data_IF_951072825187
#
_entry.id   IF_951072825187
#
_cell.length_a   1.000
_cell.length_b   1.000
_cell.length_c   1.000
_cell.angle_alpha   90.00
_cell.angle_beta   90.00
_cell.angle_gamma   90.00
#
_symmetry.space_group_name_H-M   'P 1'
#
loop_
_entity.id
_entity.type
_entity.pdbx_description
1 polymer ?
#
# COMPACT_ATOMS: atom_id res chain seq x y z
N UNK A 1 1.11 -4.43 28.15
CA UNK A 1 1.20 -3.44 27.41
C UNK A 1 0.43 -3.66 25.89
N UNK A 2 -0.76 -2.91 25.36
CA UNK A 2 -1.25 -3.35 24.31
C UNK A 2 -0.32 -2.25 23.40
N UNK A 3 0.21 -2.82 21.91
CA UNK A 3 0.81 -2.21 21.26
C UNK A 3 -0.14 -1.13 20.54
N UNK A 4 0.18 -0.14 20.29
CA UNK A 4 -0.87 1.13 19.59
C UNK A 4 0.22 1.07 18.11
N UNK A 5 -0.56 0.05 17.23
CA UNK A 5 -0.53 0.07 15.84
C UNK A 5 -1.07 1.53 15.07
N UNK A 6 0.05 2.39 13.99
CA UNK A 6 -0.04 3.50 13.26
C UNK A 6 -0.75 3.57 12.14
N UNK A 7 -0.61 1.89 11.65
CA UNK A 7 -1.62 1.87 9.96
C UNK A 7 -1.96 0.60 10.10
N UNK A 8 -3.18 0.35 9.05
CA UNK A 8 -3.78 -0.78 8.77
C UNK A 8 -3.21 -1.10 7.36
N UNK A 9 -3.70 -2.55 7.24
CA UNK A 9 -3.24 -3.28 6.37
C UNK A 9 -4.86 -4.31 5.99
N UNK A 10 -5.73 -4.20 5.29
CA UNK A 10 -7.23 -4.64 5.10
C UNK A 10 -7.22 -6.21 4.37
N UNK A 11 -6.29 -6.58 3.47
CA UNK A 11 -6.39 -8.21 3.21
C UNK A 11 -5.07 -8.22 3.41
N UNK A 12 -4.88 -9.58 3.48
CA UNK A 12 -3.08 -10.06 3.64
C UNK A 12 -2.26 -9.82 2.31
N UNK A 13 -3.26 -9.90 0.86
CA UNK A 13 -2.90 -9.91 -0.20
C UNK A 13 -1.90 -8.20 -0.49
N UNK A 14 -2.90 -7.27 0.32
CA UNK A 14 -2.24 -5.52 -0.11
C UNK A 14 -0.83 -5.80 0.25
N UNK A 15 -0.46 -4.59 -0.89
CA UNK A 15 1.24 -4.51 -0.68
C UNK A 15 1.27 -3.03 -0.32
N UNK A 16 0.15 -2.13 0.13
CA UNK A 16 -0.03 -1.43 0.61
C UNK A 16 -0.72 -1.27 2.12
N UNK A 17 -0.52 -0.08 2.90
CA UNK A 17 -1.18 0.14 4.00
C UNK A 17 -1.70 1.88 4.16
N UNK A 18 -2.32 1.53 5.13
CA UNK A 18 -3.31 3.14 5.33
C UNK A 18 -2.84 3.82 6.70
N UNK A 19 -2.44 4.83 6.30
CA UNK A 19 -1.53 5.59 7.79
C UNK A 19 -2.48 6.07 8.34
N UNK A 20 -3.43 5.52 9.90
CA UNK A 20 -4.10 5.49 11.04
C UNK A 20 -3.81 7.32 11.56
N UNK A 21 -2.52 7.97 11.51
CA UNK A 21 -1.90 9.24 11.91
C UNK A 21 -1.14 9.78 11.21
N UNK A 22 -0.48 10.65 10.80
CA UNK A 22 0.70 11.88 10.35
C UNK A 22 1.70 10.92 10.96
N UNK A 23 2.85 10.12 10.28
CA UNK A 23 4.17 9.01 10.04
C UNK A 23 4.84 10.26 9.81
N UNK A 24 5.96 10.24 10.66
CA UNK A 24 6.95 10.71 9.95
C UNK A 24 8.28 9.84 9.96
N UNK A 25 9.30 10.46 8.93
CA UNK A 25 10.49 10.07 8.57
C UNK A 25 11.07 9.52 9.95
N UNK A 26 11.60 8.12 9.52
CA UNK A 26 12.19 7.95 10.34
C UNK A 26 11.87 7.24 11.59
N UNK A 27 10.44 7.45 11.94
CA UNK A 27 9.48 6.59 12.75
C UNK A 27 9.37 4.86 11.80
N UNK A 28 8.70 4.23 12.92
CA UNK A 28 8.69 2.58 12.60
C UNK A 28 6.99 2.62 12.10
N UNK A 29 6.81 1.71 10.97
CA UNK A 29 5.57 1.60 10.48
C UNK A 29 5.32 0.41 11.46
N UNK A 30 4.14 0.47 12.05
CA UNK A 30 3.25 -0.79 13.08
C UNK A 30 1.73 -0.63 12.25
N UNK A 31 1.32 -2.04 11.68
CA UNK A 31 0.78 -2.64 11.00
C UNK A 31 -0.34 -3.53 12.27
N UNK A 32 -1.21 -3.41 12.42
CA UNK A 32 -2.03 -3.99 13.02
C UNK A 32 -2.24 -5.54 12.51
N UNK A 33 -1.58 -6.61 13.31
CA UNK A 33 -1.83 -8.16 12.66
C UNK A 33 -0.68 -8.56 12.72
N UNK A 34 0.30 -7.73 11.95
CA UNK A 34 1.83 -8.07 11.63
C UNK A 34 2.98 -7.57 13.12
N UNK A 35 3.73 -8.54 13.13
CA UNK A 35 4.95 -8.45 14.02
C UNK A 35 5.97 -7.60 13.90
N UNK A 36 6.59 -7.87 12.18
CA UNK A 36 7.26 -7.01 11.60
C UNK A 36 7.09 -5.65 11.93
N UNK A 37 7.95 -4.67 11.68
CA UNK A 37 7.97 -3.17 11.28
C UNK A 37 8.46 -2.56 10.27
N UNK A 38 8.34 -1.59 9.30
CA UNK A 38 8.94 -1.07 8.22
C UNK A 38 9.10 0.10 8.28
N UNK A 39 10.68 0.82 8.22
CA UNK A 39 11.32 2.09 8.45
C UNK A 39 10.28 3.16 6.92
N UNK A 40 10.09 4.00 7.86
CA UNK A 40 8.92 5.06 6.94
C UNK A 40 10.18 5.91 6.89
N UNK A 41 10.16 6.22 5.54
CA UNK A 41 11.19 7.00 4.64
C UNK A 41 11.09 8.66 4.56
N UNK A 42 9.33 8.63 4.34
CA UNK A 42 9.24 9.64 3.89
C UNK A 42 7.81 10.43 5.00
N UNK A 43 7.66 11.64 5.40
CA UNK A 43 6.27 11.88 5.90
C UNK A 43 5.08 11.32 5.22
N UNK A 44 4.35 10.36 5.96
CA UNK A 44 2.63 10.08 5.15
C UNK A 44 1.87 10.82 6.46
N UNK A 45 1.29 11.27 5.19
CA UNK A 45 0.04 12.14 6.04
C UNK A 45 -1.24 11.11 6.48
N UNK A 46 -2.09 10.85 8.02
CA UNK A 46 -3.18 10.54 7.73
C UNK A 46 -4.19 10.54 6.81
N UNK A 47 -4.34 9.12 6.42
CA UNK A 47 -5.18 8.19 5.42
C UNK A 47 -4.88 8.36 3.97
N UNK A 48 -3.66 8.33 4.18
CA UNK A 48 -3.13 8.51 3.01
C UNK A 48 -2.06 6.75 2.71
N UNK A 49 -1.55 6.25 1.77
CA UNK A 49 -0.77 5.32 1.36
C UNK A 49 0.66 4.80 1.82
N UNK A 50 1.08 3.69 2.37
CA UNK A 50 2.98 3.50 2.17
C UNK A 50 3.22 1.94 1.87
N UNK A 51 3.74 1.67 1.11
CA UNK A 51 4.20 0.37 0.47
C UNK A 51 4.36 0.03 2.02
N UNK A 52 4.22 -1.04 1.57
CA UNK A 52 4.55 -2.30 2.18
C UNK A 52 5.55 -3.49 2.05
N UNK A 53 5.89 -3.83 0.89
CA UNK A 53 6.55 -4.24 -0.21
C UNK A 53 7.40 -3.65 -1.30
N UNK A 54 7.71 -4.08 -1.71
CA UNK A 54 8.72 -3.51 -3.15
C UNK A 54 7.43 -3.36 -4.10
N UNK A 55 7.90 -2.76 -4.89
CA UNK A 55 5.96 -2.20 -5.99
C UNK A 55 6.92 -1.54 -6.91
N UNK A 56 7.62 -2.53 -7.88
CA UNK A 56 8.02 -2.20 -9.17
C UNK A 56 7.43 -1.40 -10.00
N UNK A 57 8.33 -0.59 -10.99
CA UNK A 57 7.39 0.17 -11.98
C UNK A 57 6.52 -0.34 -12.65
N UNK A 58 5.35 -0.17 -13.18
CA UNK A 58 4.29 -0.98 -13.56
C UNK A 58 3.82 -1.46 -13.02
N UNK A 59 3.98 -1.88 -11.42
CA UNK A 59 3.79 -2.73 -10.74
C UNK A 59 2.18 -2.66 -9.80
N UNK A 60 1.29 -3.43 -9.66
CA UNK A 60 -0.08 -2.94 -9.45
C UNK A 60 -0.12 -2.91 -8.14
N UNK A 61 -0.64 -2.15 -7.61
CA UNK A 61 -1.10 -1.54 -6.39
C UNK A 61 -2.04 -2.13 -6.22
N UNK A 62 -1.86 -2.93 -4.81
CA UNK A 62 -2.72 -4.16 -4.33
C UNK A 62 -3.44 -3.11 -3.17
N UNK A 63 -4.96 -2.77 -3.04
CA UNK A 63 -5.91 -3.10 -1.59
C UNK A 63 -6.99 -3.43 -1.74
N UNK A 64 -7.36 -3.75 -0.45
CA UNK A 64 -8.33 -4.23 -0.02
C UNK A 64 -8.46 -6.15 -1.09
N UNK A 65 -7.18 -6.51 -1.52
CA UNK A 65 -7.04 -7.72 -2.07
C UNK A 65 -7.42 -7.10 -4.29
N UNK A 66 -7.92 -5.61 -3.99
CA UNK A 66 -8.24 -5.55 -5.44
C UNK A 66 -6.52 -4.29 -6.06
N UNK A 67 -6.67 -4.72 -7.56
CA UNK A 67 -6.00 -3.62 -8.09
C UNK A 67 -6.36 -2.24 -8.14
N UNK A 68 -6.04 -1.23 -7.47
CA UNK A 68 -6.71 -0.05 -7.38
C UNK A 68 -5.69 0.83 -8.32
N UNK A 69 -4.71 0.50 -9.23
CA UNK A 69 -3.85 1.66 -9.72
C UNK A 69 -2.64 0.79 -9.85
N UNK A 70 -2.10 1.48 -11.03
CA UNK A 70 -0.34 0.55 -11.48
C UNK A 70 0.72 2.08 -11.19
N UNK A 71 2.12 1.28 -10.11
CA UNK A 71 2.87 2.29 -9.77
C UNK A 71 3.60 3.05 -11.35
N UNK A 72 3.72 4.06 -11.16
CA UNK A 72 4.84 5.08 -12.50
C UNK A 72 5.95 4.89 -12.34
N UNK A 73 6.59 4.21 -11.44
CA UNK A 73 8.07 3.66 -10.87
C UNK A 73 8.06 3.17 -9.74
N UNK A 74 9.46 2.94 -9.63
CA UNK A 74 9.94 1.87 -8.52
C UNK A 74 9.54 2.55 -7.18
N UNK A 75 8.63 1.78 -6.18
CA UNK A 75 8.24 2.12 -4.72
C UNK A 75 9.08 1.37 -3.64
N UNK A 76 10.11 1.73 -3.19
CA UNK A 76 10.05 0.87 -1.99
C UNK A 76 9.84 0.64 -0.53
N UNK A 77 9.57 -0.18 0.20
CA UNK A 77 8.96 -0.38 1.32
C UNK A 77 8.99 0.86 2.09
N UNK A 78 7.99 1.61 3.20
CA UNK A 78 8.09 2.65 3.57
C UNK A 78 8.08 3.81 3.16
N UNK A 79 8.12 4.21 1.48
CA UNK A 79 7.55 4.99 0.72
C UNK A 79 5.93 5.14 0.29
N UNK A 80 5.49 6.36 0.64
CA UNK A 80 4.10 7.12 0.06
C UNK A 80 3.71 6.79 -1.09
N UNK A 81 2.57 5.92 -1.28
CA UNK A 81 1.80 6.09 -2.86
C UNK A 81 0.70 6.71 -2.67
N UNK A 82 0.66 7.43 -3.64
CA UNK A 82 -0.29 8.39 -4.25
C UNK A 82 -0.12 9.04 -5.30
N UNK A 83 -0.96 9.81 -5.91
CA UNK A 83 -1.36 10.48 -6.70
C UNK A 83 -0.23 10.69 -8.36
N UNK A 84 1.12 10.84 -7.28
CA UNK A 84 2.11 11.34 -8.14
C UNK A 84 3.11 10.46 -8.46
N UNK A 85 2.64 9.08 -8.02
CA UNK A 85 3.32 7.70 -8.71
C UNK A 85 2.47 6.53 -8.50
N UNK A 86 1.19 6.81 -8.79
CA UNK A 86 0.06 5.65 -9.33
C UNK A 86 -0.68 6.84 -10.80
N UNK A 87 -0.57 5.61 -11.34
CA UNK A 87 -1.37 5.68 -12.13
C UNK A 87 -3.18 5.04 -11.92
N UNK A 88 -4.08 5.58 -12.60
CA UNK A 88 -5.20 4.80 -12.82
C UNK A 88 -5.61 4.04 -14.07
N UNK A 89 -5.89 2.83 -13.31
CA UNK A 89 -6.07 1.33 -14.52
C UNK A 89 -6.90 1.98 -15.53
N UNK A 90 -5.91 1.31 -17.40
CA UNK A 90 -6.89 1.09 -18.52
C UNK A 90 -8.16 0.27 -18.10
N UNK A 91 -8.73 0.10 -19.16
CA UNK A 91 -10.15 -0.13 -18.99
C UNK A 91 -10.08 -1.97 -19.36
N UNK A 92 -8.77 -2.52 -20.22
CA UNK A 92 -8.23 -3.70 -20.46
C UNK A 92 -7.64 -4.32 -19.11
N UNK A 93 -6.91 -3.29 -18.52
CA UNK A 93 -6.42 -3.86 -17.03
C UNK A 93 -7.74 -3.70 -15.89
N UNK A 94 -8.48 -3.48 -16.22
CA UNK A 94 -9.59 -2.94 -15.46
C UNK A 94 -10.33 -4.55 -15.58
N UNK A 95 -10.68 -4.61 -16.35
CA UNK A 95 -11.30 -5.78 -16.89
C UNK A 95 -10.42 -7.41 -16.64
N UNK A 96 -9.11 -7.15 -16.49
CA UNK A 96 -8.52 -8.57 -16.48
C UNK A 96 -8.37 -8.40 -14.81
N UNK A 97 -8.34 -7.32 -14.10
CA UNK A 97 -8.49 -7.16 -12.69
C UNK A 97 -10.08 -8.06 -12.12
N UNK A 98 -11.10 -7.20 -12.77
CA UNK A 98 -12.01 -8.46 -12.75
C UNK A 98 -11.98 -9.53 -12.99
N UNK A 99 -11.70 -10.35 -13.80
CA UNK A 99 -11.74 -11.60 -14.18
C UNK A 99 -10.70 -12.43 -13.28
N UNK A 100 -9.63 -11.73 -12.53
CA UNK A 100 -9.06 -12.80 -11.64
C UNK A 100 -10.14 -12.85 -10.55
N UNK A 101 -11.03 -12.39 -9.87
CA UNK A 101 -11.99 -12.15 -8.77
C UNK A 101 -12.70 -13.30 -8.99
N UNK A 102 -13.04 -13.51 -10.60
CA UNK A 102 -14.55 -15.12 -11.01
C UNK A 102 -13.41 -15.93 -11.44
N UNK A 103 -13.06 -16.75 -10.11
CA UNK A 103 -13.28 -18.27 -10.42
C UNK A 103 -12.98 -19.12 -9.33
N UNK A 104 -13.96 -19.73 -8.41
CA UNK A 104 -13.55 -20.91 -7.59
C UNK A 104 -13.53 -22.02 -8.72
#
# INVERSE_FOLDING_TARGET
MSRIFNALKLNKDDNVAVALRTIKAGEDLSIQGETATIKVMVDIPFGHKIATDLIQKDGKIIKYGECMGISTEEIEPGYHVHVFNVRGLKEDERLSALQEVRLP
#
